data_IF_741586376655
#
_entry.id   IF_741586376655
#
_cell.length_a   1.000
_cell.length_b   1.000
_cell.length_c   1.000
_cell.angle_alpha   90.00
_cell.angle_beta   90.00
_cell.angle_gamma   90.00
#
_symmetry.space_group_name_H-M   'P 1'
#
loop_
_entity.id
_entity.type
_entity.pdbx_description
1 polymer ?
#
# COMPACT_ATOMS: atom_id res chain seq x y z
N UNK A 1 -11.44 17.16 1.76
CA UNK A 1 -10.28 15.84 1.70
C UNK A 1 -10.68 14.39 2.39
N UNK A 2 -10.72 13.56 0.93
CA UNK A 2 -12.09 12.28 1.97
C UNK A 2 -10.79 11.13 0.63
N UNK A 3 -10.27 10.11 1.76
CA UNK A 3 -9.70 9.20 1.16
C UNK A 3 -10.05 7.50 0.95
N UNK A 4 -10.38 7.20 -0.01
CA UNK A 4 -11.21 6.34 -0.81
C UNK A 4 -9.73 5.12 -0.85
N UNK A 5 -9.98 3.71 -0.45
CA UNK A 5 -9.31 2.19 -0.21
C UNK A 5 -9.99 1.70 -1.00
N UNK A 6 -9.46 1.15 -2.68
CA UNK A 6 -9.93 0.00 -3.51
C UNK A 6 -9.87 -1.11 -2.82
N UNK A 7 -10.44 -1.79 -2.60
CA UNK A 7 -10.49 -3.39 -2.16
C UNK A 7 -9.40 -3.96 -2.01
N UNK A 8 -8.70 -4.16 -3.83
CA UNK A 8 -7.18 -4.65 -4.10
C UNK A 8 -6.38 -3.98 -3.06
N UNK A 9 -6.07 -2.73 -2.34
CA UNK A 9 -5.62 -2.42 -1.21
C UNK A 9 -5.75 -2.47 0.01
N UNK A 10 -6.93 -2.99 0.94
CA UNK A 10 -7.23 -3.50 1.94
C UNK A 10 -6.30 -4.23 2.60
N UNK A 11 -6.31 -5.38 1.91
CA UNK A 11 -5.49 -7.09 2.35
C UNK A 11 -4.38 -6.26 2.60
N UNK A 12 -3.32 -5.40 1.62
CA UNK A 12 -2.19 -5.46 1.39
C UNK A 12 -1.97 -4.31 3.01
N UNK A 13 -2.84 -3.49 3.30
CA UNK A 13 -2.81 -2.33 4.15
C UNK A 13 -3.48 -3.51 5.69
N UNK A 14 -3.86 -4.25 5.54
CA UNK A 14 -3.73 -5.18 6.87
C UNK A 14 -2.65 -6.09 7.01
N UNK A 15 -2.11 -6.00 5.95
CA UNK A 15 -1.38 -7.06 5.98
C UNK A 15 0.41 -6.04 6.46
N UNK A 16 0.11 -5.03 5.88
CA UNK A 16 1.24 -3.81 6.87
C UNK A 16 1.15 -3.85 7.93
N UNK A 17 -0.29 -3.24 8.32
CA UNK A 17 -0.61 -2.77 9.29
C UNK A 17 -0.10 -3.97 10.89
N UNK A 18 -0.68 -5.73 10.67
CA UNK A 18 0.28 -6.42 11.55
C UNK A 18 1.23 -6.58 11.60
N UNK A 19 2.41 -5.99 10.60
CA UNK A 19 3.59 -5.92 10.49
C UNK A 19 4.47 -4.87 11.33
N UNK A 20 3.48 -3.79 11.59
CA UNK A 20 3.96 -2.22 12.06
C UNK A 20 4.05 -2.55 13.77
N UNK A 21 2.92 -3.32 13.63
CA UNK A 21 2.08 -3.16 14.87
C UNK A 21 3.43 -3.95 16.01
N UNK A 22 4.00 -4.56 15.27
CA UNK A 22 4.67 -5.93 16.43
C UNK A 22 6.11 -5.82 16.01
N UNK A 23 6.89 -5.32 15.11
CA UNK A 23 8.02 -5.47 14.31
C UNK A 23 9.19 -4.30 13.99
N UNK A 24 8.79 -2.79 13.41
CA UNK A 24 9.81 -2.13 12.86
C UNK A 24 9.76 -0.53 13.40
N UNK A 25 10.89 -0.38 13.21
CA UNK A 25 11.34 1.39 13.62
C UNK A 25 11.26 2.30 12.31
N UNK A 26 11.07 1.67 11.19
CA UNK A 26 10.63 2.49 10.05
C UNK A 26 9.74 1.61 8.94
N UNK A 27 9.13 2.39 8.33
CA UNK A 27 7.98 1.94 7.32
C UNK A 27 8.33 1.31 6.03
N UNK A 28 8.74 0.08 5.72
CA UNK A 28 9.22 -0.44 4.45
C UNK A 28 8.33 -0.76 3.77
N UNK A 29 7.08 0.06 3.43
CA UNK A 29 6.15 0.22 2.34
C UNK A 29 5.82 1.33 1.79
N UNK A 30 5.17 1.09 0.23
CA UNK A 30 4.88 2.20 -0.65
C UNK A 30 3.40 2.58 -0.59
N UNK A 31 3.01 3.66 -0.59
CA UNK A 31 1.43 3.44 -1.28
C UNK A 31 1.31 4.33 -2.78
N UNK A 32 0.88 3.57 -3.25
CA UNK A 32 0.48 3.70 -4.84
C UNK A 32 -0.70 4.62 -5.14
N UNK A 33 -1.07 5.82 -5.24
CA UNK A 33 -2.29 6.62 -4.97
C UNK A 33 -2.65 7.49 -6.08
N UNK A 34 -3.44 7.84 -6.59
CA UNK A 34 -3.94 8.88 -7.63
C UNK A 34 -4.70 10.10 -6.37
N UNK A 35 -4.54 11.90 -6.76
CA UNK A 35 -5.07 12.57 -6.42
C UNK A 35 -6.19 13.47 -7.59
N UNK A 36 -7.49 13.34 -7.40
CA UNK A 36 -8.20 14.17 -7.88
C UNK A 36 -9.31 15.27 -6.80
N UNK A 37 -9.59 15.83 -7.31
CA UNK A 37 -9.91 17.71 -6.87
C UNK A 37 -10.41 17.13 -5.33
N UNK A 38 -11.22 16.49 -5.12
CA UNK A 38 -11.38 16.47 -3.58
C UNK A 38 -11.30 15.17 -3.03
N UNK A 39 -10.18 13.87 -3.89
CA UNK A 39 -10.04 13.04 -3.14
C UNK A 39 -8.78 12.15 -3.65
N UNK A 40 -8.45 11.49 -2.46
CA UNK A 40 -7.01 10.26 -3.17
C UNK A 40 -7.86 8.92 -2.76
N UNK A 41 -7.32 8.41 -4.20
CA UNK A 41 -7.73 6.90 -4.00
C UNK A 41 -6.30 6.22 -4.00
N UNK A 42 -6.35 5.42 -2.97
CA UNK A 42 -5.27 4.46 -2.59
C UNK A 42 -5.65 3.29 -3.89
N UNK A 43 -4.64 3.04 -4.66
CA UNK A 43 -4.51 1.81 -5.67
C UNK A 43 -4.09 0.49 -4.90
N UNK A 44 -2.53 1.12 -4.32
CA UNK A 44 -2.20 -0.51 -3.92
C UNK A 44 -1.12 0.12 -2.92
N UNK A 45 -0.63 -1.14 -2.06
CA UNK A 45 0.25 -1.00 -0.93
C UNK A 45 1.35 -1.78 -0.81
N UNK A 46 2.61 -1.78 -1.57
CA UNK A 46 3.67 -2.44 -1.50
C UNK A 46 4.67 -2.83 -0.62
N UNK A 47 4.82 -3.91 -0.50
CA UNK A 47 6.12 -4.46 0.68
C UNK A 47 7.47 -4.09 -0.05
N UNK A 48 8.12 -3.09 0.29
CA UNK A 48 9.28 -2.83 -0.50
C UNK A 48 10.73 -3.67 0.22
N UNK A 49 10.42 -4.73 0.91
CA UNK A 49 11.37 -5.67 0.89
C UNK A 49 10.74 -7.28 0.62
N UNK A 50 9.95 -7.20 -0.56
CA UNK A 50 9.57 -8.38 -1.39
C UNK A 50 10.17 -8.21 -2.90
N UNK A 51 10.73 -9.34 -3.40
CA UNK A 51 10.99 -9.51 -4.77
C UNK A 51 10.67 -8.30 -5.49
N UNK A 52 11.57 -7.64 -6.22
CA UNK A 52 11.23 -7.06 -7.28
C UNK A 52 10.48 -7.09 -8.64
N UNK A 53 10.65 -8.91 -9.38
CA UNK A 53 9.39 -9.29 -9.75
C UNK A 53 8.01 -9.65 -9.86
N UNK A 54 8.67 -9.73 -7.91
CA UNK A 54 6.96 -9.89 -7.49
C UNK A 54 6.48 -8.54 -7.72
N UNK A 55 6.90 -7.35 -7.41
CA UNK A 55 6.24 -5.94 -7.33
C UNK A 55 5.61 -5.64 -8.57
N UNK A 56 6.69 -5.84 -9.97
CA UNK A 56 6.50 -5.61 -11.55
C UNK A 56 4.89 -6.37 -11.54
N UNK A 57 4.63 -7.46 -11.14
CA UNK A 57 3.97 -8.07 -11.76
C UNK A 57 2.74 -7.70 -10.91
N UNK A 58 3.03 -7.50 -9.48
CA UNK A 58 1.70 -6.87 -8.61
C UNK A 58 1.03 -5.51 -9.88
N UNK A 59 1.92 -4.87 -10.07
CA UNK A 59 1.51 -3.50 -10.87
C UNK A 59 1.15 -3.71 -12.09
N UNK A 60 1.16 -4.79 -12.51
CA UNK A 60 0.38 -4.73 -14.26
C UNK A 60 -1.39 -5.40 -13.81
#
# INVERSE_FOLDING_TARGET
>A
MKIKILESAKEDLKEGFHFYEFQEKRFPFAIYYGIEENEVRIYAVIDCRRDPAWIRRRLQ
#
